data_IF_456033429473
#
_entry.id   IF_456033429473
#
_cell.length_a   1.000
_cell.length_b   1.000
_cell.length_c   1.000
_cell.angle_alpha   90.00
_cell.angle_beta   90.00
_cell.angle_gamma   90.00
#
_symmetry.space_group_name_H-M   'P 1'
#
loop_
_entity.id
_entity.type
_entity.pdbx_description
1 polymer ?
#
# COMPACT_ATOMS: atom_id res chain seq x y z
N UNK A 1 -44.64 -34.75 71.28
CA UNK A 1 -45.19 -33.54 69.82
C UNK A 1 -43.54 -33.29 68.82
N UNK A 2 -44.54 -34.24 68.10
CA UNK A 2 -43.36 -34.47 66.82
C UNK A 2 -44.13 -33.21 65.51
N UNK A 3 -42.41 -32.44 65.50
CA UNK A 3 -43.04 -31.65 64.29
C UNK A 3 -42.44 -32.42 62.99
N UNK A 4 -42.87 -32.78 61.96
CA UNK A 4 -42.37 -33.20 60.85
C UNK A 4 -41.86 -31.88 59.90
N UNK A 5 -40.77 -31.57 59.37
CA UNK A 5 -40.51 -30.54 58.06
C UNK A 5 -40.37 -31.29 56.96
N UNK A 6 -40.81 -30.80 55.87
CA UNK A 6 -41.19 -31.33 54.44
C UNK A 6 -40.22 -30.53 54.07
N UNK A 7 -38.71 -31.11 53.09
CA UNK A 7 -38.58 -30.75 52.63
C UNK A 7 -38.36 -30.42 51.22
N UNK A 8 -38.42 -29.41 50.32
CA UNK A 8 -39.11 -28.61 48.76
C UNK A 8 -37.62 -28.98 48.25
N UNK A 9 -37.46 -29.98 47.06
CA UNK A 9 -36.12 -29.81 46.01
C UNK A 9 -36.79 -29.04 45.30
N UNK A 10 -36.24 -27.41 45.15
CA UNK A 10 -36.09 -26.76 43.87
C UNK A 10 -34.93 -27.53 42.72
N UNK A 11 -35.54 -28.33 41.65
CA UNK A 11 -34.96 -28.58 40.46
C UNK A 11 -34.60 -27.26 39.21
N UNK A 12 -32.99 -26.73 39.50
CA UNK A 12 -32.82 -25.72 38.95
C UNK A 12 -32.46 -26.48 37.52
N UNK A 13 -32.95 -26.26 36.51
CA UNK A 13 -32.42 -26.50 35.05
C UNK A 13 -31.65 -25.49 34.64
N UNK A 14 -30.57 -25.84 34.62
CA UNK A 14 -29.40 -24.78 33.79
C UNK A 14 -29.43 -25.23 32.60
N UNK A 15 -30.07 -24.72 31.40
CA UNK A 15 -30.29 -24.36 30.07
C UNK A 15 -28.74 -24.14 29.92
N UNK A 16 -27.76 -24.68 29.28
CA UNK A 16 -26.49 -24.82 28.47
C UNK A 16 -27.37 -24.21 27.31
N UNK A 17 -27.39 -22.76 27.30
CA UNK A 17 -26.88 -22.22 25.64
C UNK A 17 -25.52 -22.78 24.82
N UNK A 18 -25.45 -23.24 24.34
CA UNK A 18 -24.40 -24.00 23.17
C UNK A 18 -24.19 -22.53 22.23
N UNK A 19 -23.64 -21.38 22.78
CA UNK A 19 -22.86 -20.23 22.12
C UNK A 19 -22.04 -20.96 21.41
N UNK A 20 -22.27 -21.43 19.50
CA UNK A 20 -21.12 -21.40 19.13
C UNK A 20 -20.33 -20.44 18.51
N UNK A 21 -19.48 -20.00 19.41
CA UNK A 21 -18.46 -18.65 18.97
C UNK A 21 -17.81 -19.55 17.93
N UNK A 22 -17.78 -18.91 16.63
CA UNK A 22 -17.45 -19.60 15.95
C UNK A 22 -15.87 -19.18 16.34
N UNK A 23 -14.55 -19.82 15.71
CA UNK A 23 -13.36 -19.56 16.41
C UNK A 23 -12.93 -18.39 15.30
N UNK A 24 -12.88 -17.41 15.62
CA UNK A 24 -12.20 -16.37 14.41
C UNK A 24 -10.39 -16.24 14.73
N UNK A 25 -10.54 -16.64 13.46
CA UNK A 25 -9.07 -17.14 12.78
C UNK A 25 -8.36 -16.30 13.22
N UNK A 26 -7.34 -16.04 14.33
CA UNK A 26 -6.33 -14.78 14.47
C UNK A 26 -5.07 -15.18 13.51
N UNK A 27 -4.34 -13.98 13.34
CA UNK A 27 -3.04 -13.85 12.53
C UNK A 27 -2.14 -14.77 13.17
N UNK A 28 -1.94 -15.55 11.89
CA UNK A 28 -0.90 -16.48 12.22
C UNK A 28 0.56 -16.19 12.70
N UNK A 29 1.30 -16.30 13.54
CA UNK A 29 2.88 -16.19 14.29
C UNK A 29 3.37 -16.76 13.70
N UNK A 30 3.40 -18.00 13.21
CA UNK A 30 4.50 -19.08 12.46
C UNK A 30 4.66 -18.99 10.61
N UNK A 31 4.21 -17.74 10.41
CA UNK A 31 4.76 -17.84 8.88
C UNK A 31 5.85 -17.43 8.27
N UNK A 32 6.64 -18.52 7.49
CA UNK A 32 7.74 -18.13 6.94
C UNK A 32 8.08 -17.40 6.41
N UNK A 33 6.69 -16.79 5.17
CA UNK A 33 6.46 -15.67 4.33
C UNK A 33 5.71 -14.48 4.91
N UNK A 34 6.14 -13.39 4.71
CA UNK A 34 4.67 -12.54 5.42
C UNK A 34 4.58 -11.72 3.54
N UNK A 35 3.22 -11.82 3.29
CA UNK A 35 2.86 -10.80 1.96
C UNK A 35 1.76 -10.00 2.25
N UNK A 36 2.71 -8.67 1.98
CA UNK A 36 1.78 -6.98 1.82
C UNK A 36 1.22 -6.80 0.85
N UNK A 37 0.46 -6.41 0.78
CA UNK A 37 -0.03 -5.48 -0.43
C UNK A 37 -0.49 -3.77 -0.33
N UNK A 38 -0.32 -2.83 -0.92
CA UNK A 38 -0.21 -1.41 -1.21
C UNK A 38 -1.81 -1.72 -1.61
N UNK A 39 -1.96 -0.62 -0.50
CA UNK A 39 -3.85 -0.56 -0.79
C UNK A 39 -3.87 1.08 -0.88
N UNK A 40 -4.62 1.40 -2.00
CA UNK A 40 -5.33 3.05 -2.72
C UNK A 40 -6.37 3.28 -1.93
N UNK A 41 -6.56 4.02 -1.07
CA UNK A 41 -8.35 4.04 -0.38
C UNK A 41 -8.63 5.32 -1.44
N UNK A 42 -9.13 5.27 -2.54
CA UNK A 42 -9.71 6.52 -3.19
C UNK A 42 -11.28 5.89 -3.78
N UNK A 43 -11.91 5.18 -3.09
CA UNK A 43 -13.35 4.21 -3.69
C UNK A 43 -14.62 4.65 -2.65
N UNK A 44 -14.24 5.37 -1.91
CA UNK A 44 -15.14 5.98 -1.29
C UNK A 44 -15.31 7.64 -1.53
N UNK A 45 -16.74 8.34 -1.13
CA UNK A 45 -17.04 9.77 -1.05
C UNK A 45 -16.07 10.22 0.00
N UNK A 46 -15.55 11.38 -0.21
CA UNK A 46 -14.06 11.82 0.46
C UNK A 46 -15.39 13.45 0.46
N UNK A 47 -14.83 14.17 1.26
CA UNK A 47 -15.16 16.12 0.98
C UNK A 47 -14.26 16.46 0.21
N UNK A 48 -12.65 16.35 0.76
CA UNK A 48 -11.97 16.91 -0.25
C UNK A 48 -12.19 16.73 -2.12
N UNK A 49 -12.56 15.24 -2.46
CA UNK A 49 -12.86 14.66 -3.76
C UNK A 49 -14.03 16.09 -3.90
N UNK A 50 -15.03 15.53 -3.11
CA UNK A 50 -16.25 16.39 -3.46
C UNK A 50 -16.06 17.81 -3.51
N UNK A 51 -14.77 18.25 -3.05
CA UNK A 51 -14.68 20.14 -3.75
C UNK A 51 -13.74 19.61 -5.00
N UNK A 52 -12.69 18.85 -4.93
CA UNK A 52 -12.34 18.98 -6.67
C UNK A 52 -12.96 18.47 -8.09
N UNK A 53 -13.98 17.67 -7.12
CA UNK A 53 -14.49 16.81 -8.37
C UNK A 53 -16.31 16.51 -8.31
N UNK A 54 -17.19 17.27 -7.11
CA UNK A 54 -18.24 17.01 -6.93
C UNK A 54 -18.62 16.38 -6.36
N UNK A 55 -20.08 16.61 -5.62
CA UNK A 55 -20.43 15.55 -4.61
C UNK A 55 -21.01 14.39 -4.74
N UNK A 56 -19.95 13.39 -4.07
CA UNK A 56 -20.29 12.09 -4.32
C UNK A 56 -19.37 11.43 -5.46
N UNK A 57 -18.54 11.96 -5.67
CA UNK A 57 -17.49 11.33 -6.73
C UNK A 57 -16.55 10.59 -5.83
N UNK A 58 -15.83 9.40 -6.49
CA UNK A 58 -14.80 8.09 -5.76
C UNK A 58 -14.18 8.04 -7.70
N UNK A 59 -12.97 7.78 -7.52
CA UNK A 59 -12.16 7.20 -8.33
C UNK A 59 -12.97 6.23 -9.16
N UNK A 60 -13.96 5.28 -9.00
CA UNK A 60 -14.60 4.48 -9.98
C UNK A 60 -15.37 5.19 -10.73
N UNK A 61 -15.51 6.56 -10.87
CA UNK A 61 -15.93 7.43 -12.04
C UNK A 61 -14.71 7.49 -13.15
N UNK A 62 -13.96 7.11 -12.72
CA UNK A 62 -12.44 7.31 -13.84
C UNK A 62 -12.25 5.88 -14.48
N UNK A 63 -12.71 4.95 -13.66
CA UNK A 63 -12.42 3.43 -14.12
C UNK A 63 -14.18 3.25 -14.87
N UNK A 64 -14.84 3.72 -14.45
CA UNK A 64 -16.39 3.54 -15.40
C UNK A 64 -16.26 4.27 -17.01
N UNK A 65 -15.28 5.28 -17.06
CA UNK A 65 -15.26 6.01 -17.88
C UNK A 65 -14.36 5.49 -19.03
N UNK A 66 -13.04 4.80 -18.35
CA UNK A 66 -12.11 4.40 -19.51
C UNK A 66 -12.59 3.61 -20.57
N UNK A 67 -11.82 4.33 -21.87
CA UNK A 67 -11.98 3.71 -23.26
C UNK A 67 -10.71 2.87 -23.46
N UNK A 68 -10.83 1.99 -24.39
CA UNK A 68 -9.68 1.43 -25.10
C UNK A 68 -9.23 2.05 -26.06
N UNK A 69 -8.05 2.19 -26.13
CA UNK A 69 -7.05 3.71 -26.24
C UNK A 69 -6.56 2.79 -27.85
N UNK A 70 -5.82 1.66 -28.15
CA UNK A 70 -5.47 1.28 -29.19
C UNK A 70 -6.14 -0.59 -28.98
N UNK A 71 -5.46 -0.63 -30.59
CA UNK A 71 -6.41 -2.12 -30.87
C UNK A 71 -5.59 -3.63 -29.74
N UNK A 72 -6.83 -3.80 -29.37
CA UNK A 72 -6.52 -4.24 -28.34
C UNK A 72 -6.41 -4.40 -27.07
N UNK A 73 -7.34 -3.39 -27.10
CA UNK A 73 -6.76 -2.72 -25.27
C UNK A 73 -8.36 -3.30 -24.80
N UNK A 74 -8.15 -3.88 -23.35
CA UNK A 74 -8.95 -3.74 -22.32
C UNK A 74 -9.38 -2.99 -21.46
N UNK A 75 -10.30 -2.03 -22.20
CA UNK A 75 -10.53 -1.06 -20.95
C UNK A 75 -12.35 -0.87 -21.27
N UNK A 76 -13.05 -0.86 -20.04
CA UNK A 76 -12.68 -0.39 -19.06
C UNK A 76 -12.61 -2.08 -17.70
N UNK A 77 -11.67 -1.38 -16.95
CA UNK A 77 -11.81 -3.00 -16.12
C UNK A 77 -13.10 -2.66 -14.72
N UNK A 78 -13.40 -4.23 -14.89
CA UNK A 78 -14.89 -4.31 -14.16
C UNK A 78 -15.04 -5.29 -13.27
N UNK A 79 -14.97 -4.70 -11.82
CA UNK A 79 -15.16 -5.01 -10.32
C UNK A 79 -16.32 -5.92 -10.50
N UNK A 80 -15.62 -7.46 -10.24
CA UNK A 80 -16.40 -8.61 -9.94
C UNK A 80 -17.54 -8.48 -8.95
N UNK A 81 -17.07 -7.68 -7.75
CA UNK A 81 -18.08 -7.16 -6.53
C UNK A 81 -18.81 -5.86 -7.06
N UNK A 82 -18.80 -5.33 -8.13
CA UNK A 82 -19.41 -3.87 -8.63
C UNK A 82 -18.36 -2.60 -8.41
N UNK A 83 -19.11 -1.82 -7.86
CA UNK A 83 -18.34 -0.17 -7.73
C UNK A 83 -18.78 -0.13 -6.07
N UNK A 84 -18.35 -0.52 -4.43
CA UNK A 84 -19.14 -0.40 -3.76
C UNK A 84 -17.41 0.55 -3.39
N UNK A 85 -18.38 1.06 -2.12
CA UNK A 85 -17.85 1.85 -1.10
C UNK A 85 -16.93 1.01 0.20
N UNK A 86 -15.51 1.46 -0.23
CA UNK A 86 -14.56 0.75 0.66
C UNK A 86 -14.27 1.37 1.81
N UNK A 87 -15.37 2.76 2.43
CA UNK A 87 -15.51 3.24 4.00
C UNK A 87 -16.77 2.06 4.22
N UNK A 88 -17.18 1.48 3.73
CA UNK A 88 -18.23 0.34 4.43
C UNK A 88 -17.79 -0.86 4.97
N UNK A 89 -17.91 -0.77 6.65
CA UNK A 89 -17.22 -2.19 7.09
C UNK A 89 -17.51 -3.52 6.41
N UNK A 90 -19.02 -3.78 5.85
CA UNK A 90 -19.02 -4.77 4.86
C UNK A 90 -18.16 -5.32 4.61
N UNK A 91 -18.01 -4.33 3.42
CA UNK A 91 -17.35 -4.02 1.96
C UNK A 91 -15.79 -4.80 2.56
N UNK A 92 -15.09 -3.97 3.54
CA UNK A 92 -13.47 -4.03 3.91
C UNK A 92 -13.74 -5.49 4.72
N UNK A 93 -15.01 -6.13 5.70
CA UNK A 93 -14.60 -7.19 6.22
C UNK A 93 -14.68 -8.28 4.66
N UNK A 94 -15.64 -8.12 4.09
CA UNK A 94 -15.26 -9.01 2.33
C UNK A 94 -14.01 -9.04 1.98
N UNK A 95 -13.39 -7.82 2.02
CA UNK A 95 -11.69 -7.56 1.09
C UNK A 95 -10.78 -8.34 2.35
N UNK A 96 -10.89 -8.31 3.43
CA UNK A 96 -10.15 -9.24 4.71
C UNK A 96 -10.19 -10.84 4.41
N UNK A 97 -11.59 -11.02 4.13
CA UNK A 97 -12.00 -12.30 4.41
C UNK A 97 -11.14 -12.89 3.22
N UNK A 98 -11.03 -12.37 1.57
CA UNK A 98 -10.57 -12.95 0.58
C UNK A 98 -9.07 -12.65 0.85
N UNK A 99 -8.56 -11.65 0.77
CA UNK A 99 -7.14 -11.38 1.38
C UNK A 99 -6.64 -12.72 2.22
N UNK A 100 -6.93 -12.89 3.59
CA UNK A 100 -6.42 -13.62 4.68
C UNK A 100 -6.60 -14.92 4.01
N UNK A 101 -7.61 -15.71 2.85
CA UNK A 101 -7.76 -16.69 2.73
C UNK A 101 -6.80 -17.28 1.29
N UNK A 102 -6.31 -16.08 0.83
CA UNK A 102 -5.13 -15.84 -0.22
C UNK A 102 -4.16 -15.65 0.24
N UNK A 103 -3.75 -15.78 1.41
CA UNK A 103 -2.26 -15.99 2.18
C UNK A 103 -1.26 -14.08 2.01
N UNK A 104 -2.47 -13.18 1.98
CA UNK A 104 -1.82 -11.92 2.08
C UNK A 104 -2.28 -11.35 3.63
N UNK A 105 -1.24 -11.14 4.28
CA UNK A 105 -0.94 -10.39 5.85
C UNK A 105 -1.08 -9.23 6.28
N UNK A 106 -0.68 -8.55 5.31
CA UNK A 106 -1.03 -7.30 5.61
C UNK A 106 -1.33 -6.25 4.06
N UNK A 107 -2.04 -5.15 4.78
CA UNK A 107 -2.96 -4.37 3.89
C UNK A 107 -1.67 -2.64 3.80
N UNK A 108 -0.84 -2.29 3.54
CA UNK A 108 -0.48 -1.39 3.32
C UNK A 108 -1.26 0.05 2.73
N UNK A 109 -2.01 0.83 3.23
CA UNK A 109 -2.19 1.67 3.18
C UNK A 109 -1.70 3.30 3.00
N UNK A 110 -2.10 3.33 1.56
CA UNK A 110 -1.15 4.70 0.71
C UNK A 110 -2.22 6.01 1.67
N UNK A 111 -1.73 6.36 2.54
CA UNK A 111 -2.06 7.26 3.69
C UNK A 111 -1.40 8.98 3.19
N UNK A 112 -2.40 9.30 3.17
CA UNK A 112 -2.59 11.08 3.00
C UNK A 112 -2.48 12.36 3.96
N UNK A 113 -1.91 13.37 4.38
CA UNK A 113 -2.02 14.33 5.13
C UNK A 113 -1.24 15.74 4.30
N UNK A 114 -1.54 16.62 4.19
CA UNK A 114 -1.66 17.64 3.41
C UNK A 114 -1.72 18.64 4.73
N UNK A 115 -0.82 20.05 4.18
CA UNK A 115 -0.93 21.02 5.42
C UNK A 115 -2.34 22.03 4.91
N UNK A 116 -3.05 22.20 3.74
CA UNK A 116 -3.94 22.93 3.50
C UNK A 116 -5.05 22.32 3.65
N UNK A 117 -5.14 20.29 3.63
CA UNK A 117 -6.55 19.89 3.24
C UNK A 117 -6.65 19.11 4.71
N UNK A 118 -5.42 18.72 5.45
CA UNK A 118 -5.35 17.62 6.54
C UNK A 118 -5.55 16.24 6.07
N UNK A 119 -6.33 15.30 6.86
CA UNK A 119 -6.04 14.09 6.01
C UNK A 119 -6.97 14.11 5.44
N UNK A 120 -6.70 12.93 4.23
CA UNK A 120 -7.40 12.99 3.11
C UNK A 120 -7.60 11.43 2.67
N UNK A 121 -8.55 10.96 2.40
CA UNK A 121 -8.90 9.19 2.11
C UNK A 121 -8.83 8.38 2.85
N UNK A 122 -8.76 9.08 4.64
CA UNK A 122 -8.64 8.45 5.89
C UNK A 122 -9.93 7.40 5.92
N UNK A 123 -11.14 6.96 5.40
CA UNK A 123 -12.28 6.89 5.56
C UNK A 123 -12.31 5.39 5.35
N UNK A 124 -11.26 4.75 3.89
CA UNK A 124 -11.18 3.65 4.04
C UNK A 124 -10.60 2.33 5.04
N UNK A 125 -9.43 3.22 5.53
CA UNK A 125 -9.48 2.70 6.60
C UNK A 125 -10.13 3.08 7.76
N UNK A 126 -10.72 4.30 8.04
CA UNK A 126 -10.68 4.64 9.01
C UNK A 126 -12.09 3.81 9.98
N UNK A 127 -12.75 3.75 8.68
CA UNK A 127 -14.60 3.61 9.08
C UNK A 127 -14.88 2.38 8.56
N UNK A 128 -13.82 1.92 7.19
CA UNK A 128 -14.07 0.78 6.84
C UNK A 128 -13.35 -0.23 7.41
N UNK A 129 -11.82 -0.44 6.87
CA UNK A 129 -10.98 -1.98 7.24
C UNK A 129 -10.79 -1.42 9.08
N UNK A 130 -10.75 -0.76 9.76
CA UNK A 130 -10.86 -0.74 11.23
C UNK A 130 -11.96 -0.76 11.81
N UNK A 131 -13.22 -0.74 11.83
CA UNK A 131 -14.37 -1.07 11.76
C UNK A 131 -14.57 -2.56 11.11
N UNK A 132 -14.23 -3.20 10.59
CA UNK A 132 -14.66 -4.22 10.07
C UNK A 132 -14.53 -5.45 11.49
N UNK A 133 -15.52 -6.17 11.37
CA UNK A 133 -15.71 -7.65 12.91
C UNK A 133 -14.67 -8.74 12.65
N UNK A 134 -14.15 -8.62 11.56
CA UNK A 134 -12.76 -9.75 10.73
C UNK A 134 -11.41 -9.14 11.07
N UNK A 135 -11.57 -7.89 11.26
CA UNK A 135 -10.15 -6.47 11.25
C UNK A 135 -8.41 -7.88 11.86
N UNK A 136 -9.40 -8.33 12.57
CA UNK A 136 -7.73 -9.22 13.44
C UNK A 136 -7.34 -10.06 12.49
N UNK A 137 -8.03 -10.39 11.39
CA UNK A 137 -7.64 -11.24 10.48
C UNK A 137 -6.44 -10.99 9.46
N UNK A 138 -5.91 -9.55 9.46
CA UNK A 138 -5.24 -9.15 8.59
C UNK A 138 -4.24 -8.19 9.31
N UNK A 139 -3.39 -7.96 9.18
CA UNK A 139 -2.34 -6.76 9.69
C UNK A 139 -2.73 -5.60 8.17
N UNK A 140 -2.14 -4.41 9.15
CA UNK A 140 -1.97 -3.41 8.74
C UNK A 140 -1.19 -2.02 8.87
N UNK A 141 -0.57 -1.35 7.88
CA UNK A 141 0.77 -0.20 8.21
C UNK A 141 0.09 0.89 7.44
N UNK A 142 0.86 1.68 7.39
CA UNK A 142 1.02 3.11 6.18
C UNK A 142 1.89 3.35 5.97
N UNK A 143 1.72 3.84 4.48
CA UNK A 143 2.83 4.49 3.72
C UNK A 143 2.00 6.07 3.72
N UNK A 144 2.78 6.89 3.67
CA UNK A 144 2.71 8.38 3.62
C UNK A 144 3.03 8.52 2.26
N UNK A 145 1.95 8.89 1.77
CA UNK A 145 1.84 8.91 0.17
C UNK A 145 1.77 10.92 -0.02
N UNK A 146 3.12 11.32 0.48
CA UNK A 146 3.25 12.71 0.59
C UNK A 146 4.03 13.10 -0.42
N UNK A 147 3.91 12.98 -1.83
CA UNK A 147 3.40 13.78 -3.05
C UNK A 147 2.60 14.60 -3.22
N UNK A 148 3.21 15.32 -4.20
CA UNK A 148 2.10 16.30 -4.56
C UNK A 148 0.78 15.81 -5.05
N UNK A 149 -0.44 16.31 -5.03
CA UNK A 149 -1.82 15.74 -5.57
C UNK A 149 -2.02 16.53 -6.80
N UNK A 150 -1.96 15.75 -8.04
CA UNK A 150 -2.02 16.48 -8.99
C UNK A 150 -3.26 16.06 -9.31
N UNK A 151 -4.18 17.13 -10.06
CA UNK A 151 -5.51 16.99 -10.99
C UNK A 151 -5.52 15.93 -12.27
N UNK A 152 -4.89 14.48 -12.21
CA UNK A 152 -4.85 13.58 -12.90
C UNK A 152 -6.33 12.55 -12.75
N UNK A 153 -7.52 13.08 -12.41
CA UNK A 153 -8.55 12.05 -12.24
C UNK A 153 -9.88 12.97 -13.43
N UNK A 154 -9.81 13.06 -14.23
CA UNK A 154 -8.70 13.06 -15.68
C UNK A 154 -8.00 13.68 -15.93
N UNK A 155 -6.21 13.80 -16.27
CA UNK A 155 -5.86 14.92 -16.68
C UNK A 155 -5.66 14.94 -18.12
N UNK A 156 -5.43 16.40 -18.44
CA UNK A 156 -5.86 16.57 -20.03
C UNK A 156 -4.38 16.37 -20.56
N UNK A 157 -4.13 16.01 -21.59
CA UNK A 157 -3.40 16.12 -23.03
C UNK A 157 -2.02 17.39 -22.97
N UNK A 158 -2.80 18.40 -22.51
CA UNK A 158 -1.74 19.28 -22.88
C UNK A 158 -1.38 20.01 -21.29
N UNK A 159 -2.11 19.95 -20.60
CA UNK A 159 -1.85 20.30 -18.87
C UNK A 159 -1.93 19.34 -17.79
N UNK A 160 -1.57 18.11 -18.15
CA UNK A 160 -1.26 17.06 -17.06
C UNK A 160 -0.51 17.51 -15.65
N UNK A 161 -0.18 18.21 -15.03
CA UNK A 161 0.02 18.37 -13.44
C UNK A 161 0.07 19.67 -12.99
N UNK A 162 -1.31 20.08 -12.72
CA UNK A 162 -2.17 21.18 -11.95
C UNK A 162 -2.24 20.53 -10.81
N UNK A 163 -1.15 20.97 -9.56
CA UNK A 163 -1.38 20.36 -8.40
C UNK A 163 -2.36 21.17 -7.43
N UNK A 164 -3.12 20.48 -7.03
CA UNK A 164 -4.47 20.41 -5.93
C UNK A 164 -3.89 20.85 -4.60
N UNK A 165 -3.00 19.84 -4.39
CA UNK A 165 -1.87 20.19 -2.93
C UNK A 165 -0.65 19.84 -2.91
N UNK A 166 -0.03 20.38 -2.27
CA UNK A 166 1.15 20.19 -1.56
C UNK A 166 1.84 18.96 -1.02
N UNK A 167 2.87 17.92 -1.53
CA UNK A 167 3.36 17.03 -0.24
C UNK A 167 4.25 17.74 0.48
N UNK A 168 4.82 18.42 0.48
CA UNK A 168 5.40 19.39 1.72
C UNK A 168 4.67 19.18 3.43
N UNK A 169 5.78 19.00 4.48
CA UNK A 169 5.70 19.17 5.53
C UNK A 169 6.23 20.35 6.17
N UNK A 170 5.54 20.67 7.10
CA UNK A 170 6.19 21.87 8.34
C UNK A 170 6.56 21.35 9.38
N UNK A 171 7.51 21.52 10.48
CA UNK A 171 7.98 21.38 11.35
C UNK A 171 6.36 20.83 12.65
N UNK A 172 5.83 22.30 12.56
CA UNK A 172 4.63 21.95 12.94
C UNK A 172 3.70 21.02 12.57
N UNK A 173 3.27 21.13 11.22
CA UNK A 173 2.66 19.79 10.96
C UNK A 173 3.10 18.50 11.29
N UNK A 174 4.34 18.04 11.24
CA UNK A 174 5.35 16.50 11.29
C UNK A 174 4.66 16.05 13.06
N UNK A 175 4.66 17.16 13.90
CA UNK A 175 4.39 16.85 14.92
C UNK A 175 3.10 16.71 15.30
N UNK A 176 2.05 17.17 14.95
CA UNK A 176 0.94 16.68 14.91
C UNK A 176 0.79 15.12 13.94
N UNK A 177 1.34 15.10 13.05
CA UNK A 177 1.13 13.93 12.39
C UNK A 177 1.84 12.59 12.85
N UNK A 178 2.85 12.89 13.16
CA UNK A 178 3.71 11.93 14.24
C UNK A 178 3.12 11.58 15.26
N UNK A 179 2.56 12.76 16.41
CA UNK A 179 1.48 12.52 17.15
C UNK A 179 -0.13 11.80 16.57
N UNK A 180 -0.64 11.98 15.72
CA UNK A 180 -1.49 11.02 15.29
C UNK A 180 -1.58 9.51 14.89
N UNK A 181 -0.24 9.53 14.23
CA UNK A 181 0.08 8.61 13.81
C UNK A 181 0.04 7.24 15.12
N UNK A 182 1.11 7.87 16.05
CA UNK A 182 0.99 7.02 17.31
C UNK A 182 0.22 6.31 17.93
N UNK A 183 -0.14 7.45 18.32
CA UNK A 183 -1.62 7.53 18.85
C UNK A 183 -3.11 6.67 18.11
N UNK A 184 -3.42 6.88 17.54
CA UNK A 184 -4.54 6.18 16.48
C UNK A 184 -4.11 4.74 15.54
N UNK A 185 -2.76 4.66 15.46
CA UNK A 185 -2.42 3.81 14.61
C UNK A 185 -1.92 2.37 14.97
N UNK A 186 -0.45 3.20 15.00
CA UNK A 186 0.77 2.11 16.07
C UNK A 186 -0.05 1.54 17.33
N UNK A 187 -0.56 2.21 18.10
CA UNK A 187 -1.68 1.53 18.84
C UNK A 187 -2.60 0.46 19.25
N UNK A 188 -3.00 0.38 17.50
CA UNK A 188 -3.75 -0.92 17.01
C UNK A 188 -3.11 -2.09 17.48
N UNK A 189 -3.62 -3.16 17.65
CA UNK A 189 -3.16 -4.60 18.40
C UNK A 189 -2.64 -5.33 16.97
N UNK A 190 -3.45 -5.17 15.35
CA UNK A 190 -3.42 -5.52 14.42
C UNK A 190 -2.02 -4.70 13.53
N UNK A 191 -1.84 -3.41 13.79
CA UNK A 191 -0.87 -2.78 13.03
C UNK A 191 0.17 -3.69 12.97
N UNK A 192 0.73 -3.29 12.04
CA UNK A 192 2.07 -4.59 11.24
C UNK A 192 3.93 -3.91 11.86
N UNK A 193 4.28 -4.94 12.35
CA UNK A 193 5.49 -4.79 12.90
C UNK A 193 6.45 -5.42 12.72
N UNK A 194 7.88 -5.04 12.50
CA UNK A 194 9.07 -5.99 11.98
C UNK A 194 10.08 -5.57 13.00
N UNK A 195 10.38 -7.03 13.93
CA UNK A 195 11.31 -6.85 15.44
C UNK A 195 10.28 -6.29 16.55
N UNK A 196 8.81 -6.47 16.30
CA UNK A 196 8.38 -5.28 17.53
C UNK A 196 8.29 -3.87 16.85
N UNK A 197 8.55 -3.20 16.17
CA UNK A 197 8.74 -2.15 15.87
C UNK A 197 8.01 -1.88 14.72
N UNK A 198 6.69 -0.91 14.98
CA UNK A 198 5.68 -0.19 14.32
C UNK A 198 5.96 -0.06 12.55
N UNK A 199 5.94 -0.71 11.42
CA UNK A 199 6.53 -0.42 10.52
C UNK A 199 5.70 1.01 9.74
N UNK A 200 6.62 2.24 9.31
CA UNK A 200 6.13 3.25 8.76
C UNK A 200 7.25 3.69 7.54
N UNK A 201 6.21 4.29 6.40
CA UNK A 201 6.84 4.09 4.84
C UNK A 201 6.64 5.70 4.21
N UNK A 202 7.71 6.29 3.93
CA UNK A 202 7.41 7.36 3.56
C UNK A 202 7.68 7.25 1.85
N UNK A 203 7.00 7.95 1.06
CA UNK A 203 6.93 7.59 -0.14
C UNK A 203 7.85 8.93 -0.93
N UNK A 204 8.04 10.07 -0.42
CA UNK A 204 8.83 10.51 -1.22
C UNK A 204 9.84 11.58 -0.29
N UNK A 205 10.69 10.66 -0.02
CA UNK A 205 11.50 11.02 1.00
C UNK A 205 12.11 12.23 1.05
N UNK A 206 12.38 12.94 -0.42
CA UNK A 206 13.30 13.94 -1.00
C UNK A 206 12.56 15.25 -0.31
N UNK A 207 11.14 14.86 -0.89
CA UNK A 207 9.75 16.16 -0.29
C UNK A 207 9.92 16.10 1.08
N UNK A 208 9.93 14.95 1.61
CA UNK A 208 9.92 15.76 3.22
C UNK A 208 10.99 16.14 3.77
N UNK A 209 12.62 15.75 3.36
CA UNK A 209 13.72 16.43 3.81
C UNK A 209 13.45 17.96 3.49
N UNK A 210 13.32 17.73 2.11
CA UNK A 210 13.21 19.41 2.01
C UNK A 210 11.96 20.37 2.30
N UNK A 211 10.87 19.86 2.64
CA UNK A 211 9.64 20.58 3.60
C UNK A 211 10.12 20.79 4.84
N UNK A 212 11.16 20.25 5.34
CA UNK A 212 11.55 20.30 7.30
C UNK A 212 12.88 20.91 6.96
N UNK A 213 13.40 21.43 5.82
CA UNK A 213 14.76 22.60 5.77
C UNK A 213 15.89 21.66 5.77
N UNK A 214 15.92 20.21 5.20
CA UNK A 214 17.13 19.42 4.89
C UNK A 214 17.38 18.05 5.61
N UNK A 215 18.22 17.94 5.27
CA UNK A 215 18.80 16.39 6.34
C UNK A 215 18.80 16.13 7.62
N UNK A 216 19.32 17.53 8.64
CA UNK A 216 19.61 17.51 9.54
C UNK A 216 18.33 17.67 10.45
N UNK A 217 17.38 18.43 9.98
CA UNK A 217 16.01 18.81 10.44
C UNK A 217 15.09 17.09 10.02
N UNK A 218 15.30 16.64 9.06
CA UNK A 218 14.94 14.98 8.47
C UNK A 218 14.95 14.38 10.20
N UNK A 219 16.29 14.22 10.12
CA UNK A 219 16.93 13.30 11.36
C UNK A 219 16.21 13.45 12.55
N UNK A 220 16.08 14.82 12.81
CA UNK A 220 15.11 15.13 14.30
C UNK A 220 14.00 15.10 14.11
N UNK A 221 13.13 14.77 12.65
CA UNK A 221 11.70 14.80 12.75
C UNK A 221 11.51 12.96 13.13
N UNK A 222 12.62 11.99 12.32
CA UNK A 222 12.59 10.82 12.75
C UNK A 222 12.81 10.46 13.62
N UNK A 223 13.67 11.19 14.75
CA UNK A 223 14.08 10.45 15.91
C UNK A 223 12.81 11.26 16.91
N UNK A 224 12.08 12.21 16.29
CA UNK A 224 10.71 12.53 17.47
C UNK A 224 9.88 11.38 16.97
N UNK A 225 9.27 10.81 15.83
CA UNK A 225 8.95 10.03 15.59
C UNK A 225 8.90 8.82 16.47
N UNK A 226 10.22 8.20 16.51
CA UNK A 226 10.74 7.37 17.47
C UNK A 226 10.48 7.44 18.72
N UNK A 227 11.10 8.48 19.16
CA UNK A 227 10.70 9.03 20.54
C UNK A 227 9.21 8.37 20.94
N UNK A 228 8.33 9.08 20.80
CA UNK A 228 6.80 9.30 20.56
C UNK A 228 6.10 7.68 20.27
N UNK A 229 7.03 6.95 19.65
CA UNK A 229 6.70 5.41 19.07
C UNK A 229 7.39 4.95 20.57
N UNK A 230 8.66 4.96 20.96
CA UNK A 230 9.48 4.48 22.47
C UNK A 230 8.13 4.67 23.69
N UNK A 231 7.64 5.82 24.03
CA UNK A 231 7.16 6.36 25.13
C UNK A 231 6.11 5.65 24.78
N UNK A 232 5.16 4.96 23.84
CA UNK A 232 4.00 3.94 23.69
C UNK A 232 4.47 3.17 23.70
N UNK A 233 5.41 2.24 24.36
CA UNK A 233 5.69 0.88 24.60
C UNK A 233 6.40 0.26 23.28
N UNK A 234 6.76 0.74 22.57
CA UNK A 234 7.27 -0.05 21.22
C UNK A 234 8.74 0.50 21.30
N UNK A 235 10.01 -0.84 20.39
CA UNK A 235 11.34 -0.60 20.62
C UNK A 235 11.74 0.48 19.90
N UNK A 236 10.59 1.32 19.14
CA UNK A 236 11.08 2.36 18.23
C UNK A 236 10.02 1.87 17.39
N UNK A 237 10.48 3.25 16.10
CA UNK A 237 9.58 2.70 14.38
C UNK A 237 10.81 2.13 13.71
N UNK A 238 9.73 0.92 12.70
CA UNK A 238 10.71 0.73 11.80
C UNK A 238 10.57 1.67 10.16
N UNK A 239 11.50 2.29 10.26
CA UNK A 239 11.38 3.42 8.76
C UNK A 239 11.80 2.48 7.47
N UNK A 240 10.66 2.81 6.50
CA UNK A 240 10.51 2.67 5.06
C UNK A 240 10.94 3.69 4.51
N UNK A 241 11.80 3.67 3.23
CA UNK A 241 11.49 5.02 2.19
C UNK A 241 11.38 3.91 1.32
N UNK A 242 11.15 4.58 -0.29
CA UNK A 242 10.68 4.60 -1.68
C UNK A 242 12.16 3.79 -2.34
N UNK A 243 12.26 2.55 -2.67
CA UNK A 243 13.74 2.57 -3.81
C UNK A 243 13.46 3.67 -4.91
N UNK A 244 13.15 3.86 -5.48
CA UNK A 244 12.90 5.14 -6.94
C UNK A 244 13.52 6.65 -6.08
N UNK A 245 13.58 6.47 -4.74
CA UNK A 245 14.24 8.22 -4.27
C UNK A 245 15.57 7.46 -3.58
N UNK A 246 15.97 6.23 -3.52
CA UNK A 246 17.51 5.59 -3.26
C UNK A 246 17.97 5.88 -4.86
N UNK A 247 18.41 7.05 -5.07
CA UNK A 247 19.29 7.07 -6.06
C UNK A 247 20.11 8.70 -5.96
N UNK A 248 21.35 8.85 -6.84
CA UNK A 248 22.56 9.59 -6.69
C UNK A 248 22.09 11.20 -6.83
N UNK A 249 21.20 10.85 -8.52
CA UNK A 249 20.85 12.36 -8.91
C UNK A 249 19.36 12.83 -8.28
N UNK A 250 18.86 12.32 -7.79
CA UNK A 250 17.64 13.42 -6.65
C UNK A 250 18.34 13.89 -5.37
N UNK A 251 18.95 12.83 -4.89
CA UNK A 251 19.44 13.43 -3.46
C UNK A 251 20.45 14.22 -3.96
N UNK A 252 20.71 14.99 -4.69
CA UNK A 252 21.13 16.38 -5.38
C UNK A 252 20.14 17.45 -5.46
N UNK A 253 19.01 17.31 -5.35
CA UNK A 253 18.39 18.20 -5.19
C UNK A 253 17.68 18.21 -3.52
N UNK A 254 18.26 17.90 -2.65
CA UNK A 254 18.41 17.66 -1.14
C UNK A 254 18.74 19.09 -1.13
N UNK A 255 17.91 20.33 -0.56
CA UNK A 255 18.40 22.01 0.05
C UNK A 255 19.02 21.60 1.33
N UNK A 256 19.98 22.88 1.98
CA UNK A 256 20.48 22.94 3.02
C UNK A 256 21.77 22.59 3.40
N UNK A 257 22.47 23.14 4.35
CA UNK A 257 24.02 22.65 5.02
C UNK A 257 23.35 21.44 5.06
N UNK A 258 24.96 20.29 4.59
CA UNK A 258 25.23 19.16 5.03
C UNK A 258 24.49 18.14 4.06
N UNK A 259 23.71 18.64 2.77
CA UNK A 259 22.98 17.85 1.89
C UNK A 259 23.68 16.51 1.45
N UNK A 260 23.49 15.34 1.59
CA UNK A 260 24.24 14.07 1.04
C UNK A 260 24.69 13.97 0.11
N UNK A 261 25.79 13.65 -0.53
CA UNK A 261 26.67 13.67 -1.83
C UNK A 261 25.59 12.11 -2.23
N UNK A 262 25.30 11.40 -1.58
CA UNK A 262 25.06 10.02 -2.35
C UNK A 262 23.87 9.75 -1.77
N UNK A 263 22.89 9.23 -1.95
CA UNK A 263 21.75 8.02 -1.81
C UNK A 263 22.18 7.26 -0.57
N UNK A 264 23.38 6.57 -0.36
CA UNK A 264 24.07 5.77 0.50
C UNK A 264 24.06 6.40 1.81
N UNK A 265 24.32 7.85 1.62
CA UNK A 265 24.89 8.62 2.91
C UNK A 265 23.34 8.86 3.30
N UNK A 266 22.31 9.46 1.95
CA UNK A 266 20.86 9.94 3.08
C UNK A 266 20.10 9.05 3.82
N UNK A 267 20.17 7.12 3.01
CA UNK A 267 19.78 6.52 3.86
C UNK A 267 20.08 5.95 4.81
N UNK A 268 21.61 6.41 5.39
CA UNK A 268 22.33 5.90 6.65
C UNK A 268 21.98 6.72 7.59
N UNK A 269 21.62 8.06 7.01
CA UNK A 269 21.76 9.14 8.12
C UNK A 269 20.30 9.27 8.13
N UNK A 270 19.57 9.23 7.60
CA UNK A 270 17.94 8.64 8.20
C UNK A 270 17.28 7.55 9.19
N UNK A 271 18.79 6.40 8.97
CA UNK A 271 18.41 5.59 9.99
C UNK A 271 17.10 4.34 9.67
N UNK A 272 17.08 4.55 7.86
CA UNK A 272 16.27 3.77 7.55
C UNK A 272 16.44 2.18 7.50
N UNK A 273 15.68 1.56 8.13
CA UNK A 273 15.68 -0.05 8.02
C UNK A 273 15.56 -1.00 7.12
N UNK A 274 13.90 -0.22 6.11
CA UNK A 274 13.97 -1.11 4.76
C UNK A 274 13.58 -0.03 4.14
N UNK A 275 13.82 -0.66 2.19
CA UNK A 275 13.74 -0.07 1.17
C UNK A 275 12.54 -1.08 0.30
N UNK A 276 11.54 -0.10 -0.11
CA UNK A 276 10.34 -1.25 -0.42
C UNK A 276 10.16 -0.89 -2.03
N UNK A 277 9.89 -1.53 -2.91
CA UNK A 277 9.44 -0.55 -4.54
C UNK A 277 8.21 -0.68 -4.59
N UNK A 278 7.37 0.02 -5.25
CA UNK A 278 6.10 0.55 -4.93
C UNK A 278 5.41 -0.06 -6.64
N UNK A 279 5.65 0.07 -7.27
CA UNK A 279 5.21 -0.46 -8.53
C UNK A 279 6.85 -0.50 -10.12
N UNK A 280 6.83 -1.80 -11.01
CA UNK A 280 7.54 -1.89 -11.84
C UNK A 280 7.94 -0.86 -12.79
N UNK A 281 7.24 0.08 -13.22
CA UNK A 281 7.62 1.77 -14.11
C UNK A 281 8.35 2.56 -13.30
N UNK A 282 8.82 2.39 -11.90
CA UNK A 282 9.72 3.25 -10.96
C UNK A 282 11.18 3.06 -11.43
N UNK A 283 11.04 1.28 -11.71
CA UNK A 283 12.45 1.12 -12.01
C UNK A 283 12.61 0.78 -13.33
N UNK A 284 11.96 1.00 -14.67
CA UNK A 284 11.53 0.42 -15.87
C UNK A 284 12.20 1.34 -16.80
N UNK A 285 13.85 1.37 -17.10
CA UNK A 285 14.06 2.72 -17.57
C UNK A 285 14.30 2.89 -18.56
N UNK A 286 13.43 1.86 -19.24
CA UNK A 286 13.38 1.72 -21.06
C UNK A 286 11.81 2.00 -21.47
N UNK A 287 11.45 2.72 -20.68
CA UNK A 287 9.54 2.82 -21.11
C UNK A 287 9.17 3.75 -22.55
N UNK A 288 10.40 4.95 -22.61
CA UNK A 288 10.53 5.39 -23.53
C UNK A 288 11.12 4.97 -24.85
N UNK A 289 11.56 3.48 -24.71
CA UNK A 289 12.79 3.25 -25.94
C UNK A 289 12.32 1.50 -26.52
N UNK A 290 11.19 1.11 -25.65
CA UNK A 290 10.90 -0.03 -26.14
C UNK A 290 9.32 -0.31 -26.43
N UNK A 291 8.99 1.33 -26.82
CA UNK A 291 8.03 0.91 -27.72
C UNK A 291 6.79 1.55 -26.80
N UNK A 292 5.79 2.08 -27.29
CA UNK A 292 4.41 2.58 -27.47
C UNK A 292 3.30 2.35 -28.07
N UNK A 293 2.03 1.58 -27.70
CA UNK A 293 1.46 1.71 -26.88
C UNK A 293 1.60 0.42 -25.45
N UNK A 294 2.54 -0.06 -25.88
CA UNK A 294 2.60 -1.59 -24.91
C UNK A 294 3.83 -1.69 -25.02
N UNK A 295 3.92 -2.25 -23.70
CA UNK A 295 5.24 -3.11 -23.09
C UNK A 295 5.23 -4.51 -22.48
N UNK A 296 5.50 -5.56 -22.64
CA UNK A 296 5.61 -6.93 -22.10
C UNK A 296 5.62 -6.77 -20.66
N UNK A 297 4.96 -7.03 -19.91
CA UNK A 297 5.14 -7.19 -18.69
C UNK A 297 6.60 -8.08 -18.41
N UNK A 298 7.22 -9.26 -18.65
CA UNK A 298 8.48 -9.64 -18.43
C UNK A 298 9.22 -8.96 -18.53
N UNK A 299 9.60 -7.83 -19.51
CA UNK A 299 10.53 -6.89 -19.38
C UNK A 299 10.61 -5.94 -18.19
N UNK A 300 9.47 -5.34 -17.90
CA UNK A 300 9.50 -4.67 -16.78
C UNK A 300 10.02 -5.71 -15.32
N UNK A 301 9.34 -6.64 -15.45
CA UNK A 301 9.82 -7.32 -14.10
C UNK A 301 11.82 -8.22 -14.17
N UNK A 302 12.27 -8.21 -15.84
CA UNK A 302 13.15 -8.31 -15.38
C UNK A 302 14.50 -7.21 -15.19
N UNK A 303 13.95 -6.03 -15.40
CA UNK A 303 14.27 -4.85 -14.34
C UNK A 303 14.27 -4.85 -13.29
N UNK A 304 13.37 -4.85 -12.56
CA UNK A 304 12.86 -5.04 -10.97
C UNK A 304 13.59 -5.78 -10.98
N UNK A 305 14.01 -7.70 -11.09
CA UNK A 305 14.45 -8.29 -10.55
C UNK A 305 16.17 -7.71 -10.58
N UNK A 306 17.07 -7.21 -11.63
CA UNK A 306 17.79 -6.79 -11.53
C UNK A 306 18.38 -5.63 -10.72
N UNK A 307 17.21 -4.24 -10.40
CA UNK A 307 17.56 -4.00 -9.35
C UNK A 307 17.11 -4.70 -8.03
N UNK A 308 16.52 -5.18 -7.56
CA UNK A 308 16.28 -6.41 -6.48
C UNK A 308 18.07 -6.56 -6.33
N UNK A 309 18.83 -7.36 -7.07
CA UNK A 309 19.70 -8.31 -7.07
C UNK A 309 20.96 -6.87 -6.39
N UNK A 310 21.14 -5.76 -7.11
CA UNK A 310 22.07 -4.69 -6.92
C UNK A 310 21.39 -3.94 -5.98
N UNK A 311 20.41 -3.57 -5.74
CA UNK A 311 20.39 -2.85 -4.02
C UNK A 311 20.84 -3.71 -3.50
N UNK A 312 20.66 -4.87 -3.04
CA UNK A 312 20.83 -5.79 -1.65
C UNK A 312 22.33 -5.82 -1.80
N UNK A 313 23.04 -6.19 -3.13
CA UNK A 313 24.34 -5.77 -3.30
C UNK A 313 25.36 -4.39 -3.01
N UNK A 314 24.93 -3.50 -2.89
CA UNK A 314 25.44 -2.07 -2.69
C UNK A 314 24.55 -1.62 -1.21
N UNK A 315 23.46 -2.18 -0.40
CA UNK A 315 22.93 -1.89 0.46
C UNK A 315 22.96 -3.54 1.29
N UNK A 316 24.17 -4.03 1.72
CA UNK A 316 23.97 -5.30 2.21
C UNK A 316 23.27 -4.95 3.78
N UNK A 317 23.50 -4.14 4.21
CA UNK A 317 22.64 -3.85 5.58
C UNK A 317 21.41 -3.17 6.16
N UNK A 318 20.62 -3.06 4.76
CA UNK A 318 19.19 -2.52 4.50
C UNK A 318 18.40 -3.91 4.43
N UNK A 319 17.20 -3.97 5.02
CA UNK A 319 16.37 -5.21 4.09
C UNK A 319 15.69 -4.30 3.15
N UNK A 320 16.25 -4.94 2.37
CA UNK A 320 15.41 -4.82 0.86
C UNK A 320 14.08 -5.65 0.61
N UNK A 321 12.07 -5.05 0.45
CA UNK A 321 11.29 -5.64 0.00
C UNK A 321 11.47 -5.93 -1.09
N UNK A 322 11.27 -6.82 -1.72
CA UNK A 322 11.07 -6.93 -3.29
C UNK A 322 9.37 -6.64 -3.54
N UNK A 323 8.94 -6.02 -4.87
CA UNK A 323 7.86 -6.27 -5.05
C UNK A 323 7.32 -6.40 -6.28
N UNK A 324 6.45 -7.15 -6.13
CA UNK A 324 5.77 -7.75 -7.93
C UNK A 324 4.43 -7.04 -8.24
N UNK A 325 4.46 -6.48 -9.05
CA UNK A 325 3.51 -5.45 -9.89
C UNK A 325 2.57 -6.62 -10.50
N UNK A 326 1.04 -6.84 -9.81
CA UNK A 326 0.10 -7.32 -10.50
C UNK A 326 -0.07 -6.81 -12.13
N UNK A 327 0.70 -5.63 -12.90
CA UNK A 327 0.40 -5.30 -14.57
C UNK A 327 0.55 -3.50 -13.86
N UNK A 328 0.41 -2.84 -15.14
CA UNK A 328 0.16 -1.41 -15.14
C UNK A 328 -0.95 -0.60 -16.39
N UNK A 329 -1.21 -0.09 -15.96
CA UNK A 329 -2.21 0.61 -17.37
C UNK A 329 -2.68 2.22 -16.98
N UNK A 330 -1.49 3.19 -16.83
CA UNK A 330 -2.51 4.59 -16.22
C UNK A 330 -3.56 5.19 -17.31
N UNK A 331 -3.89 4.90 -18.00
CA UNK A 331 -4.51 5.20 -19.26
C UNK A 331 -6.32 5.69 -19.05
N UNK A 332 -6.84 5.01 -17.78
CA UNK A 332 -8.03 5.21 -17.42
C UNK A 332 -7.82 6.79 -16.69
N UNK A 333 -6.52 7.37 -16.28
CA UNK A 333 -6.14 8.45 -15.88
C UNK A 333 -6.17 9.14 -16.93
N UNK A 334 -5.82 9.31 -18.13
CA UNK A 334 -5.89 9.94 -18.90
C UNK A 334 -7.39 10.41 -19.63
N UNK A 335 -7.56 11.71 -20.16
CA UNK A 335 -8.77 12.48 -20.71
C UNK A 335 -9.62 11.34 -21.92
N UNK A 336 -9.98 10.95 -21.89
CA UNK A 336 -10.75 9.43 -22.41
C UNK A 336 -10.97 10.32 -23.76
N UNK A 337 -10.87 11.69 -24.35
CA UNK A 337 -11.59 12.12 -25.83
C UNK A 337 -9.79 12.55 -26.16
N UNK A 338 -8.60 12.84 -25.48
CA UNK A 338 -7.43 13.46 -25.85
C UNK A 338 -6.85 12.16 -26.48
N UNK A 339 -5.75 12.79 -27.62
CA UNK A 339 -5.08 11.73 -28.08
C UNK A 339 -3.89 10.82 -26.75
N UNK A 340 -3.85 9.44 -27.44
CA UNK A 340 -3.21 8.74 -26.34
C UNK A 340 -1.50 8.63 -27.02
N UNK A 341 -0.78 9.30 -26.36
CA UNK A 341 0.74 9.39 -27.00
C UNK A 341 1.77 9.52 -26.05
N UNK A 342 2.50 8.77 -26.20
CA UNK A 342 4.34 8.95 -24.96
C UNK A 342 4.10 10.21 -24.62
N UNK A 343 3.84 10.31 -23.27
CA UNK A 343 4.15 11.52 -22.58
C UNK A 343 4.47 11.13 -20.82
N UNK A 344 4.86 12.13 -20.59
CA UNK A 344 4.61 11.36 -18.86
C UNK A 344 3.63 11.40 -18.24
N UNK A 345 3.77 10.38 -17.15
CA UNK A 345 2.63 10.27 -16.67
C UNK A 345 1.16 11.11 -16.38
N UNK A 346 -0.18 10.05 -16.62
CA UNK A 346 -0.73 8.73 -17.03
C UNK A 346 -0.19 8.49 -18.54
N UNK A 347 0.63 8.96 -19.39
CA UNK A 347 0.69 9.01 -20.86
C UNK A 347 1.63 7.95 -21.16
N UNK A 348 1.73 6.76 -20.01
CA UNK A 348 2.82 6.03 -19.85
C UNK A 348 2.26 4.51 -20.95
N UNK A 349 3.52 4.12 -21.00
CA UNK A 349 2.71 2.45 -22.22
C UNK A 349 2.02 1.58 -21.40
N UNK A 350 1.49 0.54 -21.79
CA UNK A 350 0.75 -0.39 -21.21
C UNK A 350 1.46 -1.65 -21.17
N UNK A 351 1.69 -2.17 -19.52
CA UNK A 351 2.21 -3.61 -19.34
C UNK A 351 1.27 -4.41 -19.77
N UNK A 352 1.25 -5.63 -21.05
CA UNK A 352 0.47 -6.66 -21.48
C UNK A 352 1.72 -7.82 -21.59
N UNK A 353 0.34 -8.86 -21.46
CA UNK A 353 1.15 -10.22 -21.00
C UNK A 353 0.99 -10.42 -19.52
N UNK A 354 0.24 -9.55 -18.37
CA UNK A 354 0.31 -9.73 -17.26
C UNK A 354 -1.11 -10.64 -16.86
N UNK A 355 -1.30 -12.02 -17.30
CA UNK A 355 -1.69 -13.43 -16.76
C UNK A 355 -1.87 -13.76 -15.39
N UNK A 356 -2.75 -14.20 -15.07
CA UNK A 356 -2.57 -15.00 -13.43
C UNK A 356 -1.33 -16.17 -13.57
N UNK A 357 -0.93 -16.88 -14.56
CA UNK A 357 -0.17 -17.98 -14.90
C UNK A 357 1.35 -17.00 -15.00
N UNK A 358 1.09 -15.41 -15.67
CA UNK A 358 2.83 -15.16 -15.55
C UNK A 358 2.82 -14.71 -14.20
N UNK A 359 1.78 -14.14 -13.54
CA UNK A 359 2.09 -13.36 -12.36
C UNK A 359 2.56 -14.58 -11.03
N UNK A 360 1.86 -15.62 -11.22
CA UNK A 360 2.51 -16.47 -10.46
C UNK A 360 3.99 -17.20 -10.77
N UNK A 361 4.50 -17.42 -11.58
CA UNK A 361 5.80 -16.98 -12.12
C UNK A 361 6.47 -15.80 -11.30
N UNK A 362 5.88 -14.54 -11.46
CA UNK A 362 6.75 -13.46 -10.82
C UNK A 362 6.89 -13.65 -9.44
N UNK A 363 5.79 -14.40 -8.60
CA UNK A 363 6.43 -14.81 -7.44
C UNK A 363 6.75 -15.36 -6.54
N UNK A 364 6.83 -16.67 -7.78
CA UNK A 364 7.80 -18.03 -7.66
C UNK A 364 9.10 -17.38 -7.46
N UNK A 365 9.29 -16.45 -8.62
CA UNK A 365 11.02 -15.79 -8.49
C UNK A 365 11.62 -14.91 -7.45
N UNK A 366 10.11 -14.40 -6.89
CA UNK A 366 10.33 -13.67 -6.18
C UNK A 366 10.53 -14.51 -4.66
N UNK A 367 9.90 -15.03 -4.54
CA UNK A 367 9.86 -16.59 -3.61
C UNK A 367 11.66 -16.62 -3.20
N UNK A 368 12.18 -17.08 -4.66
CA UNK A 368 13.54 -17.79 -4.64
C UNK A 368 14.53 -16.88 -4.05
N UNK A 369 13.94 -15.25 -4.70
CA UNK A 369 15.09 -14.61 -4.12
C UNK A 369 15.15 -14.02 -2.31
N UNK A 370 14.05 -13.95 -1.94
CA UNK A 370 13.42 -14.02 -0.74
C UNK A 370 14.03 -15.04 0.19
N UNK A 371 14.39 -16.63 0.00
CA UNK A 371 15.39 -17.53 0.15
C UNK A 371 16.74 -17.68 0.35
N UNK A 372 16.87 -16.56 -1.00
CA UNK A 372 18.47 -16.34 -1.31
C UNK A 372 18.73 -15.01 -0.14
N UNK A 373 18.44 -13.94 -0.30
CA UNK A 373 18.72 -12.70 0.32
C UNK A 373 17.99 -12.35 1.51
N UNK A 374 16.96 -12.81 2.08
CA UNK A 374 16.32 -12.24 3.04
C UNK A 374 15.77 -13.98 4.09
N UNK A 375 16.55 -14.01 4.44
CA UNK A 375 16.62 -15.21 5.68
C UNK A 375 15.81 -15.13 6.71
N UNK A 376 16.06 -13.90 7.17
CA UNK A 376 15.40 -13.63 8.45
C UNK A 376 14.24 -12.67 8.06
N UNK A 377 13.93 -11.88 6.91
CA UNK A 377 12.31 -11.50 7.23
C UNK A 377 12.27 -11.69 5.39
N UNK A 378 11.22 -12.97 5.47
CA UNK A 378 10.68 -13.18 4.16
C UNK A 378 9.41 -12.26 3.72
N UNK A 379 9.69 -11.09 3.57
CA UNK A 379 8.39 -9.90 3.51
C UNK A 379 8.80 -10.03 1.73
N UNK A 380 7.31 -9.82 0.76
CA UNK A 380 6.88 -10.09 -0.10
C UNK A 380 6.33 -8.48 0.00
N UNK A 381 6.49 -7.53 -0.95
CA UNK A 381 5.11 -6.73 -1.32
C UNK A 381 4.94 -6.61 -2.29
N UNK A 382 3.34 -6.48 -2.94
CA UNK A 382 2.47 -6.66 -4.23
C UNK A 382 2.23 -5.70 -3.96
N UNK A 383 2.16 -5.02 -5.52
CA UNK A 383 1.72 -3.32 -6.34
C UNK A 383 0.41 -4.22 -6.83
N UNK A 384 -0.85 -4.01 -6.59
CA UNK A 384 -1.67 -3.41 -5.70
C UNK A 384 -2.96 -4.58 -5.22
N UNK A 385 -3.53 -4.15 -3.59
CA UNK A 385 -5.11 -4.47 -3.85
C UNK A 385 -5.83 -4.25 -4.61
N UNK A 386 -5.91 -2.75 -5.06
CA UNK A 386 -6.97 -1.65 -5.61
C UNK A 386 -6.77 -0.76 -6.82
N UNK A 387 -5.29 -0.74 -7.32
CA UNK A 387 -4.90 0.31 -8.05
C UNK A 387 -5.83 0.11 -9.65
N UNK A 388 -7.16 0.21 -9.73
CA UNK A 388 -7.61 0.27 -10.38
C UNK A 388 -7.18 0.82 -11.95
N UNK A 389 -7.33 1.98 -11.47
CA UNK A 389 -6.72 3.61 -12.29
C UNK A 389 -5.55 3.07 -12.93
N UNK A 390 -4.64 2.46 -12.51
CA UNK A 390 -3.11 1.89 -12.71
C UNK A 390 -3.28 0.72 -13.51
N UNK A 391 -4.08 -0.06 -13.58
CA UNK A 391 -4.41 -1.27 -13.88
C UNK A 391 -3.74 -2.40 -13.04
N UNK A 392 -2.96 -2.20 -11.97
CA UNK A 392 -2.62 -3.34 -11.03
C UNK A 392 -3.97 -3.21 -9.71
N UNK A 393 -4.19 -4.18 -9.88
CA UNK A 393 -5.44 -4.52 -8.46
C UNK A 393 -5.43 -5.96 -8.82
N UNK A 394 -5.90 -7.09 -6.82
CA UNK A 394 -5.80 -8.25 -6.73
C UNK A 394 -7.18 -8.50 -6.36
N UNK A 395 -7.76 -7.30 -6.41
CA UNK A 395 -9.23 -7.61 -6.43
C UNK A 395 -10.46 -8.23 -7.19
N UNK A 396 -11.03 -9.40 -6.93
CA UNK A 396 -11.66 -9.80 -7.78
C UNK A 396 -12.82 -8.93 -9.34
N UNK A 397 -12.32 -9.06 -10.55
CA UNK A 397 -12.23 -8.66 -11.40
C UNK A 397 -13.31 -9.61 -12.26
N UNK A 398 -14.21 -9.41 -13.53
CA UNK A 398 -14.80 -9.97 -14.48
C UNK A 398 -13.87 -11.23 -15.18
N UNK A 399 -13.24 -10.96 -15.62
CA UNK A 399 -12.25 -11.37 -16.69
C UNK A 399 -11.89 -13.01 -16.18
N UNK A 400 -11.09 -12.53 -14.67
CA UNK A 400 -10.11 -13.15 -14.19
C UNK A 400 -10.63 -14.02 -12.66
N UNK A 401 -11.76 -13.30 -12.70
CA UNK A 401 -12.13 -13.51 -11.14
C UNK A 401 -11.06 -13.46 -10.53
N UNK A 402 -11.14 -14.39 -9.07
CA UNK A 402 -10.27 -14.60 -8.01
C UNK A 402 -8.39 -15.08 -8.61
N UNK A 403 -8.70 -15.08 -9.92
CA UNK A 403 -7.29 -16.56 -10.38
C UNK A 403 -6.00 -15.21 -9.89
N UNK A 404 -5.48 -14.07 -10.02
CA UNK A 404 -4.73 -13.55 -8.96
C UNK A 404 -4.22 -13.52 -7.60
N UNK A 405 -5.37 -13.73 -7.18
CA UNK A 405 -5.34 -14.05 -5.72
C UNK A 405 -5.16 -15.62 -5.02
N UNK A 406 -5.85 -16.79 -6.11
CA UNK A 406 -5.12 -17.70 -6.24
C UNK A 406 -3.61 -18.13 -6.77
N UNK A 407 -3.05 -17.21 -7.56
CA UNK A 407 -1.44 -17.30 -7.80
C UNK A 407 -0.97 -17.18 -6.64
N UNK A 408 -1.09 -16.17 -5.69
CA UNK A 408 -1.08 -15.57 -4.57
C UNK A 408 -0.83 -16.65 -3.77
N UNK A 409 -2.25 -17.67 -3.49
CA UNK A 409 -2.30 -18.88 -2.24
C UNK A 409 -1.36 -19.86 -3.03
N UNK A 410 -1.07 -20.32 -4.65
CA UNK A 410 -0.51 -21.37 -4.64
C UNK A 410 1.14 -20.96 -4.47
N UNK A 411 1.67 -20.23 -4.28
CA UNK A 411 2.56 -19.88 -3.49
C UNK A 411 3.34 -19.61 -2.71
N UNK A 412 2.62 -18.91 -1.63
CA UNK A 412 2.55 -18.45 -0.18
C UNK A 412 1.36 -18.41 0.35
N UNK A 413 0.53 -19.20 0.15
CA UNK A 413 -0.45 -20.07 1.18
C UNK A 413 -0.07 -21.03 1.64
N UNK A 414 -0.57 -21.70 2.90
CA UNK A 414 -0.36 -22.95 3.76
C UNK A 414 -0.69 -24.12 3.02
N UNK A 415 0.00 -25.18 2.84
CA UNK A 415 -0.10 -26.25 2.04
C UNK A 415 -1.02 -27.27 3.25
#
# INVERSE_FOLDING_TARGET
>A
MKVTGKYLFALFFVLFCNANYGQQKTINKDKEYEVAVYYFPNYHPDSINARWHGKGWTEWEVVKAAKPRFAGHEQPKVPEWGYFNEADPKWASKEIDIAADNGIDCFIYDWYWYSNTGQYLQEGLEKGFLKAQNKNRMKFALMWANHDWYNIQPATFDNSRIALTRGEVSWGLWDTISTYIVKNYFSQPNYWKIDGKPYFSIYEIVTFINGLGGIDEAKKAIQLLDEKTRESGFPGVHLNIMSFMVNDDLVKNIIGPNAPAKAKEMVAELGTESVSTYCYIHHYGNVNKDGFPTVPVEKAFASAKDYWKKFTTEYPDILYTPNVSMGWDASPRCMQSDKFELKDYPWTPVFVGNTPATFQKQLTEAKNFLDKYNPKHKILVINSWNEWTEGSYLLPEKKYGDAYLKAVKAVFGKH
#
